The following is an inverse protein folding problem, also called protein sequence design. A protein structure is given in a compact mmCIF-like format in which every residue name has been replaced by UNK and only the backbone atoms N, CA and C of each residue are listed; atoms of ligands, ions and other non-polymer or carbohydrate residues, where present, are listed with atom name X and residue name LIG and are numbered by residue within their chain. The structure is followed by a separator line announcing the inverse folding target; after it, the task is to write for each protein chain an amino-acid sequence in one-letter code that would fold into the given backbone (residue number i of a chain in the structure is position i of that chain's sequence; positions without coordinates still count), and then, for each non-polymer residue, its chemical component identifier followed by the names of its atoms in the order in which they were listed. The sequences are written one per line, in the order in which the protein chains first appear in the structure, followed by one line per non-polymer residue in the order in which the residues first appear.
data_IF_812513212012
#
_entry.id   IF_812513212012
#
_cell.length_a   1.000
_cell.length_b   1.000
_cell.length_c   1.000
_cell.angle_alpha   90.00
_cell.angle_beta   90.00
_cell.angle_gamma   90.00
#
_symmetry.space_group_name_H-M   'P 1'
#
loop_
_entity.id
_entity.type
_entity.pdbx_description
1 polymer ?
#
# COMPACT_ATOMS: atom_id res chain seq x y z
N UNK A 1 -6.78 7.71 -21.70
CA UNK A 1 -5.51 6.56 -22.11
C UNK A 1 -4.89 7.09 -19.85
N UNK A 2 -5.33 7.36 -19.45
CA UNK A 2 -4.94 7.67 -18.05
C UNK A 2 -5.14 6.83 -17.09
N UNK A 3 -6.97 5.86 -17.39
CA UNK A 3 -7.57 4.88 -16.46
C UNK A 3 -7.49 3.42 -16.08
N UNK A 4 -6.31 3.16 -16.97
CA UNK A 4 -5.79 1.95 -16.75
C UNK A 4 -4.64 2.11 -15.82
N UNK A 5 -3.94 2.96 -15.93
CA UNK A 5 -2.84 3.02 -14.46
C UNK A 5 -2.99 2.47 -13.25
N UNK A 6 -4.10 2.73 -12.76
CA UNK A 6 -4.50 2.35 -11.21
C UNK A 6 -6.11 1.98 -11.22
N UNK A 7 -5.62 0.28 -11.52
CA UNK A 7 -6.56 -0.62 -11.33
C UNK A 7 -6.51 -1.02 -10.28
N UNK A 8 -8.02 -1.39 -9.39
CA UNK A 8 -8.00 -1.88 -8.37
C UNK A 8 -7.37 -3.43 -7.80
N UNK A 9 -6.92 -3.91 -8.69
CA UNK A 9 -6.11 -5.04 -9.19
C UNK A 9 -4.68 -4.60 -8.65
N UNK A 10 -4.38 -3.47 -9.07
CA UNK A 10 -2.83 -3.65 -8.54
C UNK A 10 -2.68 -2.93 -6.98
N UNK A 11 -3.88 -2.62 -6.51
CA UNK A 11 -3.98 -2.23 -5.00
C UNK A 11 -3.80 -3.79 -4.35
N UNK A 12 -4.28 -5.08 -4.48
CA UNK A 12 -4.36 -6.22 -3.92
C UNK A 12 -2.68 -7.05 -4.48
N UNK A 13 -2.03 -6.53 -5.45
CA UNK A 13 -1.08 -7.40 -6.25
C UNK A 13 0.15 -7.22 -5.64
N UNK A 14 0.70 -7.06 -4.10
CA UNK A 14 1.65 -7.29 -3.33
C UNK A 14 1.20 -7.04 -1.60
N UNK A 15 0.20 -8.00 -1.66
CA UNK A 15 -0.48 -7.71 -0.36
C UNK A 15 0.29 -9.48 0.46
N UNK A 16 0.75 -9.94 1.30
CA UNK A 16 0.91 -10.64 2.16
C UNK A 16 -0.36 -11.95 2.08
N UNK A 17 -0.46 -12.81 2.20
CA UNK A 17 -1.80 -13.79 1.54
C UNK A 17 -2.34 -13.43 3.13
N UNK A 18 -3.60 -13.27 2.77
CA UNK A 18 -4.92 -12.79 3.78
C UNK A 18 -4.45 -11.91 4.91
N UNK A 19 -3.78 -11.30 4.42
CA UNK A 19 -3.71 -9.55 5.01
C UNK A 19 -5.08 -8.31 4.43
N UNK A 20 -5.56 -7.51 5.75
CA UNK A 20 -6.57 -7.01 4.99
C UNK A 20 -6.09 -6.03 5.38
N UNK A 21 -6.13 -4.91 3.56
CA UNK A 21 -5.58 -3.40 3.84
C UNK A 21 -6.69 -3.05 4.49
N UNK A 22 -6.40 -1.92 6.04
CA UNK A 22 -6.73 -0.91 6.46
C UNK A 22 -6.87 0.30 6.13
N UNK A 23 -5.99 0.51 5.73
CA UNK A 23 -5.45 2.32 4.75
C UNK A 23 -4.52 2.24 3.69
N UNK A 24 -4.87 3.14 2.77
CA UNK A 24 -3.81 3.15 1.70
C UNK A 24 -3.90 4.78 1.38
N UNK A 25 -2.43 4.92 1.58
CA UNK A 25 -2.10 6.11 1.52
C UNK A 25 -1.09 6.34 -0.12
N UNK A 26 -1.41 7.55 -1.42
CA UNK A 26 -0.70 7.33 -2.34
C UNK A 26 -0.06 8.64 -2.48
N UNK A 27 0.84 9.20 -3.30
CA UNK A 27 1.67 10.61 -3.54
C UNK A 27 0.76 11.14 -4.60
N UNK A 28 0.91 12.12 -4.66
CA UNK A 28 0.08 13.27 -5.59
C UNK A 28 -0.19 12.44 -6.58
N UNK A 29 0.96 12.17 -7.77
CA UNK A 29 1.60 11.98 -8.95
C UNK A 29 0.76 10.04 -9.19
N UNK A 30 0.73 9.49 -7.71
CA UNK A 30 0.53 7.66 -7.96
C UNK A 30 1.10 7.20 -7.99
N UNK A 31 2.88 7.47 -8.54
CA UNK A 31 4.01 7.01 -8.36
C UNK A 31 4.30 6.15 -7.21
N UNK A 32 3.94 6.36 -6.08
CA UNK A 32 4.11 6.43 -4.68
C UNK A 32 2.90 5.92 -3.95
N UNK A 33 3.30 4.71 -2.96
CA UNK A 33 1.90 4.34 -2.06
C UNK A 33 2.33 3.55 -1.09
N UNK A 34 1.53 3.74 0.29
CA UNK A 34 2.04 3.11 1.62
C UNK A 34 0.70 2.38 1.74
N UNK A 35 0.83 0.92 2.25
CA UNK A 35 -0.33 0.46 2.65
C UNK A 35 -0.39 0.06 3.78
N UNK A 36 -1.32 0.53 4.83
CA UNK A 36 -1.27 -0.44 6.14
C UNK A 36 -2.22 -1.62 5.91
N UNK A 37 -1.86 -2.13 6.64
CA UNK A 37 -2.55 -4.02 6.70
C UNK A 37 -2.25 -4.61 8.00
N UNK A 38 -3.45 -5.23 8.14
CA UNK A 38 -3.89 -6.29 9.22
C UNK A 38 -3.45 -7.48 9.32
N UNK A 39 -2.51 -8.23 9.73
CA UNK A 39 -2.08 -9.97 9.33
C UNK A 39 -2.96 -10.89 10.02
N UNK A 40 -2.92 -11.85 9.57
CA UNK A 40 -3.74 -12.98 10.57
C UNK A 40 -3.46 -12.86 11.59
N UNK A 41 -2.46 -13.32 12.73
CA UNK A 41 -2.49 -12.79 13.55
C UNK A 41 -2.91 -11.61 14.39
N UNK A 42 -3.70 -10.82 13.52
CA UNK A 42 -3.98 -9.59 14.65
C UNK A 42 -2.82 -8.49 14.59
N UNK A 43 -1.78 -8.76 14.22
CA UNK A 43 -0.84 -7.79 14.17
C UNK A 43 -1.16 -6.37 12.92
N UNK A 44 -0.39 -5.59 12.52
CA UNK A 44 -0.34 -4.06 11.65
C UNK A 44 0.79 -4.38 11.18
N UNK A 45 1.23 -4.12 10.23
CA UNK A 45 2.34 -3.75 9.02
C UNK A 45 1.88 -3.00 8.22
N UNK A 46 3.02 -2.24 7.72
CA UNK A 46 2.72 -1.71 6.06
C UNK A 46 3.80 -1.53 5.38
N UNK A 47 3.41 -1.53 4.18
CA UNK A 47 4.63 -1.59 2.84
C UNK A 47 4.78 0.16 2.10
N UNK A 48 5.83 0.64 1.78
CA UNK A 48 6.66 1.43 1.44
C UNK A 48 6.60 1.14 -0.15
N UNK A 49 5.82 1.60 -1.42
CA UNK A 49 6.15 1.24 -2.70
C UNK A 49 5.94 1.70 -3.61
N UNK A 50 6.76 2.03 -4.88
CA UNK A 50 7.30 2.80 -5.82
C UNK A 50 6.39 2.16 -7.11
N UNK A 51 5.38 2.73 -7.98
CA UNK A 51 5.16 1.63 -9.31
C UNK A 51 6.00 1.75 -10.20
N UNK A 52 6.64 0.64 -11.08
CA UNK A 52 7.52 0.77 -12.11
C UNK A 52 6.92 0.04 -12.69
N UNK A 53 7.07 0.68 -14.34
CA UNK A 53 6.64 0.00 -15.75
C UNK A 53 8.05 -0.82 -15.95
N UNK A 54 7.91 -2.18 -16.16
CA UNK A 54 8.39 -3.13 -16.87
C UNK A 54 8.33 -3.13 -18.06
N UNK A 55 9.57 -2.73 -18.96
CA UNK A 55 9.48 -2.74 -20.35
C UNK A 55 9.27 -4.07 -21.13
N UNK A 56 9.60 -5.09 -20.23
CA UNK A 56 9.79 -6.25 -20.97
C UNK A 56 7.98 -6.93 -21.09
N UNK A 57 7.40 -7.03 -19.92
CA UNK A 57 5.81 -7.19 -19.66
C UNK A 57 5.07 -6.37 -20.17
N UNK A 58 5.91 -5.08 -20.33
CA UNK A 58 4.48 -4.06 -20.61
C UNK A 58 3.55 -3.69 -19.39
N UNK A 59 4.38 -3.84 -18.80
CA UNK A 59 3.00 -3.79 -17.67
C UNK A 59 3.64 -3.03 -16.46
N UNK A 60 2.70 -2.21 -14.99
CA UNK A 60 3.13 -1.47 -14.33
C UNK A 60 2.98 -2.55 -13.07
N UNK A 61 3.85 -2.42 -11.95
CA UNK A 61 4.23 -3.01 -10.77
C UNK A 61 4.89 -2.00 -9.49
N UNK A 62 4.11 -2.59 -8.25
CA UNK A 62 4.47 -2.02 -7.37
C UNK A 62 5.51 -2.68 -6.90
N UNK A 63 6.73 -1.95 -6.52
CA UNK A 63 7.78 -2.91 -5.80
C UNK A 63 8.25 -1.73 -5.00
N UNK A 64 8.94 -2.39 -3.56
CA UNK A 64 9.36 -1.65 -2.58
C UNK A 64 8.89 -2.91 -1.63
N UNK A 65 9.84 -2.03 -0.09
CA UNK A 65 9.76 -3.04 1.15
C UNK A 65 9.11 -3.26 1.56
N UNK A 66 8.06 -4.86 2.13
CA UNK A 66 7.11 -4.90 2.94
C UNK A 66 8.11 -5.00 4.52
N UNK A 67 7.58 -4.17 5.59
CA UNK A 67 8.32 -4.28 6.54
C UNK A 67 7.83 -5.36 7.61
N UNK A 68 7.99 -6.63 6.63
CA UNK A 68 7.22 -7.98 7.29
C UNK A 68 7.95 -8.12 8.69
N UNK A 69 9.02 -7.75 9.34
CA UNK A 69 9.64 -8.09 10.23
C UNK A 69 9.30 -7.02 11.42
N UNK A 70 8.39 -6.05 11.28
CA UNK A 70 8.16 -4.43 12.34
C UNK A 70 6.39 -5.16 12.18
N UNK A 71 5.98 -5.54 13.42
CA UNK A 71 4.55 -6.20 14.16
C UNK A 71 4.25 -5.06 15.09
N UNK A 72 3.52 -4.44 14.89
CA UNK A 72 2.92 -3.47 16.00
C UNK A 72 1.52 -3.80 16.07
N UNK A 73 0.89 -3.31 16.81
CA UNK A 73 -0.14 -4.50 18.62
C UNK A 73 -0.98 -3.57 17.86
N UNK A 74 -0.56 -1.90 17.29
CA UNK A 74 -2.19 -1.32 16.76
C UNK A 74 -1.90 -0.63 15.55
N UNK A 75 -2.44 0.04 14.68
CA UNK A 75 -2.88 0.64 13.58
C UNK A 75 -2.30 2.02 14.28
N UNK A 76 -2.55 2.45 15.02
CA UNK A 76 -2.30 3.79 15.66
C UNK A 76 -0.31 3.50 15.73
N UNK A 77 -0.17 2.82 16.30
CA UNK A 77 1.39 2.03 16.31
C UNK A 77 1.96 2.69 14.90
N UNK A 78 1.50 2.01 14.53
CA UNK A 78 2.01 2.04 12.56
C UNK A 78 2.03 3.38 11.87
N UNK A 79 0.64 4.31 12.53
CA UNK A 79 0.55 5.49 11.58
C UNK A 79 1.73 6.38 12.47
N UNK A 80 1.64 6.60 13.68
CA UNK A 80 3.00 7.24 14.58
C UNK A 80 4.24 6.44 13.76
N UNK A 81 4.33 5.41 13.41
CA UNK A 81 5.86 5.50 12.69
C UNK A 81 6.07 5.88 11.54
N UNK A 82 5.05 5.58 10.63
CA UNK A 82 4.88 6.26 9.08
C UNK A 82 4.91 7.43 9.31
N UNK A 83 3.94 8.43 9.69
CA UNK A 83 4.08 9.59 9.59
C UNK A 83 5.22 10.62 9.08
N UNK A 84 6.38 10.25 9.43
CA UNK A 84 6.93 11.21 8.68
C UNK A 84 7.20 11.09 6.69
N UNK A 85 6.79 9.56 6.57
CA UNK A 85 6.91 9.12 5.02
C UNK A 85 5.47 9.75 4.60
N UNK A 86 4.24 9.70 5.31
CA UNK A 86 3.38 10.62 4.37
C UNK A 86 2.90 11.75 4.31
N UNK A 87 4.35 12.42 4.22
CA UNK A 87 4.24 14.06 3.79
C UNK A 87 4.06 13.56 2.32
N UNK A 88 3.44 14.87 2.29
CA UNK A 88 2.62 15.07 0.69
C UNK A 88 1.82 14.10 -0.21
N UNK A 89 1.15 12.57 1.00
CA UNK A 89 0.56 11.87 0.75
C UNK A 89 -0.72 12.13 1.23
N UNK A 90 -1.95 11.44 0.46
CA UNK A 90 -3.28 11.44 0.38
C UNK A 90 -4.12 9.91 1.03
N UNK A 91 -4.42 10.07 1.77
CA UNK A 91 -5.37 8.74 2.26
C UNK A 91 -6.28 8.68 1.47
N UNK A 92 -6.15 7.58 0.74
CA UNK A 92 -7.59 6.96 -0.11
C UNK A 92 -8.57 5.80 0.62
N UNK A 93 -9.55 6.61 0.36
CA UNK A 93 -10.45 5.22 1.03
C UNK A 93 -10.86 4.01 0.23
N UNK A 94 -10.52 3.21 0.87
CA UNK A 94 -11.16 1.60 0.28
C UNK A 94 -12.38 2.04 0.90
N UNK A 95 -13.31 2.41 0.16
CA UNK A 95 -14.89 2.06 0.06
C UNK A 95 -14.59 0.60 -0.27
N UNK A 96 -15.41 -0.06 0.77
CA UNK A 96 -15.62 -1.40 0.47
C UNK A 96 -16.91 -2.00 0.23
N UNK A 97 -17.09 -1.10 -1.53
CA UNK A 97 -18.59 -1.44 -2.43
C UNK A 97 -18.43 -2.95 -2.94
N UNK A 98 -19.20 -3.11 -2.51
CA UNK A 98 -19.72 -4.53 -2.70
C UNK A 98 -19.30 -5.66 -3.08
#
# INVERSE_FOLDING_TARGET
MQRYKFSDALLWRSMPEGADIVRAFFSEDRERRILVYRRKDETYSYTDQTLTFDDYEQEYWWRGTDNELSFYDSEESVLADIAPLLGGMTEQRIDEET
#
